data_IF_059595804590
#
_entry.id   IF_059595804590
#
_cell.length_a   1.000
_cell.length_b   1.000
_cell.length_c   1.000
_cell.angle_alpha   90.00
_cell.angle_beta   90.00
_cell.angle_gamma   90.00
#
_symmetry.space_group_name_H-M   'P 1'
#
loop_
_entity.id
_entity.type
_entity.pdbx_description
1 polymer ?
#
# COMPACT_ATOMS: atom_id res chain seq x y z
N UNK A 1 -13.70 22.27 4.35
CA UNK A 1 -12.37 21.39 5.03
C UNK A 1 -12.10 22.66 5.99
N UNK A 2 -12.10 21.46 7.09
CA UNK A 2 -11.94 22.35 8.20
C UNK A 2 -10.50 22.30 8.51
N UNK A 3 -9.80 23.49 8.73
CA UNK A 3 -8.87 23.58 8.94
C UNK A 3 -8.81 23.25 10.32
N UNK A 4 -7.96 22.28 11.07
CA UNK A 4 -7.85 21.53 12.16
C UNK A 4 -6.63 21.85 12.70
N UNK A 5 -6.18 22.97 13.34
CA UNK A 5 -4.54 23.56 13.49
C UNK A 5 -4.21 22.88 14.70
N UNK A 6 -3.99 21.72 14.97
CA UNK A 6 -3.83 20.97 15.79
C UNK A 6 -2.56 19.71 15.10
N UNK A 7 -1.42 19.30 15.92
CA UNK A 7 -0.29 18.79 15.43
C UNK A 7 -0.94 17.10 15.14
N UNK A 8 -0.40 16.60 14.26
CA UNK A 8 -0.65 15.41 13.59
C UNK A 8 -0.41 14.34 14.91
N UNK A 9 0.53 14.53 15.55
CA UNK A 9 0.52 13.99 16.99
C UNK A 9 -0.57 13.61 18.19
N UNK A 10 -1.29 15.10 18.33
CA UNK A 10 -2.03 15.45 19.15
C UNK A 10 -3.61 15.15 18.68
N UNK A 11 -3.85 14.81 17.05
CA UNK A 11 -4.93 14.73 16.16
C UNK A 11 -5.02 12.63 16.67
N UNK A 12 -3.55 12.46 16.57
CA UNK A 12 -4.10 10.50 17.01
C UNK A 12 -4.06 10.55 18.43
N UNK A 13 -3.39 10.99 19.23
CA UNK A 13 -3.85 11.29 21.01
C UNK A 13 -5.15 11.20 20.60
N UNK A 14 -6.13 12.03 20.66
CA UNK A 14 -7.43 12.17 20.80
C UNK A 14 -8.21 11.22 19.93
N UNK A 15 -7.71 10.66 18.79
CA UNK A 15 -7.95 8.92 18.19
C UNK A 15 -8.11 7.97 19.12
N UNK A 16 -6.92 7.90 19.45
CA UNK A 16 -6.68 7.02 20.52
C UNK A 16 -7.71 7.08 21.63
N UNK A 17 -8.09 8.06 22.17
CA UNK A 17 -9.42 8.95 23.14
C UNK A 17 -10.39 8.39 23.10
N UNK A 18 -10.92 8.37 21.99
CA UNK A 18 -12.03 8.05 21.17
C UNK A 18 -13.04 8.94 20.82
N UNK A 19 -12.29 10.36 20.52
CA UNK A 19 -12.82 11.72 20.25
C UNK A 19 -13.20 11.22 18.46
N UNK A 20 -14.63 11.23 18.08
CA UNK A 20 -15.09 11.10 16.83
C UNK A 20 -14.77 12.03 15.68
N UNK A 21 -14.71 13.74 16.06
CA UNK A 21 -13.90 14.53 15.09
C UNK A 21 -12.59 13.64 14.90
N UNK A 22 -11.95 13.50 15.81
CA UNK A 22 -10.36 13.11 15.35
C UNK A 22 -10.45 12.02 14.45
N UNK A 23 -11.46 10.97 14.57
CA UNK A 23 -11.84 9.36 13.86
C UNK A 23 -11.64 9.73 12.46
N UNK A 24 -12.74 10.99 12.57
CA UNK A 24 -13.06 11.23 10.63
C UNK A 24 -11.86 12.20 9.76
N UNK A 25 -11.62 12.99 10.91
CA UNK A 25 -10.16 13.94 9.93
C UNK A 25 -9.18 12.61 9.46
N UNK A 26 -8.50 11.67 10.85
CA UNK A 26 -7.96 10.29 10.37
C UNK A 26 -8.70 9.65 9.00
N UNK A 27 -9.85 9.40 8.75
CA UNK A 27 -10.52 8.41 8.12
C UNK A 27 -10.68 9.22 6.64
N UNK A 28 -11.02 10.35 7.08
CA UNK A 28 -10.72 10.97 5.71
C UNK A 28 -9.41 11.19 4.82
N UNK A 29 -8.27 11.49 5.90
CA UNK A 29 -7.56 11.63 5.48
C UNK A 29 -6.51 10.48 4.77
N UNK A 30 -6.73 9.24 5.09
CA UNK A 30 -6.23 7.48 4.89
C UNK A 30 -6.94 6.78 4.19
N UNK A 31 -8.07 6.77 4.12
CA UNK A 31 -9.52 5.99 3.58
C UNK A 31 -8.74 5.97 2.34
N UNK A 32 -8.79 6.51 1.07
CA UNK A 32 -8.36 6.31 -0.02
C UNK A 32 -7.02 5.44 -0.09
N UNK A 33 -6.04 6.32 0.46
CA UNK A 33 -4.53 5.63 0.20
C UNK A 33 -4.88 3.96 0.74
N UNK A 34 -5.21 3.72 1.51
CA UNK A 34 -5.58 2.13 2.46
C UNK A 34 -6.38 1.56 1.32
N UNK A 35 -7.54 1.93 0.45
CA UNK A 35 -8.49 1.57 -0.67
C UNK A 35 -7.47 1.31 -1.76
N UNK A 36 -6.44 2.45 -2.29
CA UNK A 36 -5.56 1.78 -3.12
C UNK A 36 -4.82 0.77 -3.22
N UNK A 37 -4.45 0.68 -1.80
CA UNK A 37 -3.33 -0.23 -1.59
C UNK A 37 -3.99 -1.63 -1.27
N UNK A 38 -5.23 -1.86 -0.75
CA UNK A 38 -5.51 -2.73 -0.36
C UNK A 38 -6.68 -3.55 -1.66
N UNK A 39 -6.95 -2.72 -2.50
CA UNK A 39 -7.63 -3.30 -3.87
C UNK A 39 -6.40 -4.49 -4.51
N UNK A 40 -5.07 -3.75 -4.70
CA UNK A 40 -3.50 -4.28 -5.18
C UNK A 40 -3.77 -5.56 -4.54
N UNK A 41 -4.32 -5.89 -3.22
CA UNK A 41 -3.85 -7.37 -2.93
C UNK A 41 -5.06 -8.19 -2.66
N UNK A 42 -6.34 -7.78 -2.11
CA UNK A 42 -7.43 -8.07 -2.42
C UNK A 42 -8.20 -8.82 -3.67
N UNK A 43 -7.76 -7.68 -4.84
CA UNK A 43 -9.19 -7.55 -5.71
C UNK A 43 -10.37 -7.75 -5.16
N UNK A 44 -10.77 -7.52 -4.54
CA UNK A 44 -11.93 -7.48 -3.71
C UNK A 44 -12.71 -5.55 -3.00
N UNK A 45 -13.10 -5.21 -3.64
CA UNK A 45 -13.84 -3.95 -2.85
C UNK A 45 -14.45 -3.85 -1.51
N UNK A 46 -15.28 -5.23 -1.38
CA UNK A 46 -16.05 -5.64 -0.32
C UNK A 46 -15.35 -6.18 0.86
N UNK A 47 -13.91 -6.88 0.26
CA UNK A 47 -12.63 -7.46 1.31
C UNK A 47 -12.14 -6.06 1.80
N UNK A 48 -12.07 -4.91 0.58
CA UNK A 48 -10.83 -3.82 1.26
C UNK A 48 -11.39 -2.87 2.42
N UNK A 49 -12.96 -2.95 1.63
CA UNK A 49 -13.92 -1.96 2.96
C UNK A 49 -13.84 -2.30 4.08
N UNK A 50 -14.71 -3.82 4.52
CA UNK A 50 -14.17 -4.31 5.33
C UNK A 50 -13.55 -4.34 6.21
N UNK A 51 -12.12 -5.04 5.47
CA UNK A 51 -11.09 -4.80 5.87
C UNK A 51 -10.39 -3.19 6.71
N UNK A 52 -10.92 -2.14 5.80
CA UNK A 52 -10.36 -0.63 6.36
C UNK A 52 -11.15 -0.44 7.73
N UNK A 53 -12.94 -1.03 7.52
CA UNK A 53 -13.45 -0.94 8.45
C UNK A 53 -13.06 -1.82 9.87
N UNK A 54 -12.77 -3.00 9.77
CA UNK A 54 -12.44 -3.24 10.69
C UNK A 54 -10.89 -2.85 11.54
N UNK A 55 -10.44 -2.04 11.01
CA UNK A 55 -9.02 -2.20 11.16
C UNK A 55 -9.15 -0.55 11.69
N UNK A 56 -10.34 0.35 11.63
CA UNK A 56 -10.30 1.67 12.11
C UNK A 56 -11.21 1.24 13.21
N UNK A 57 -12.22 0.18 13.43
CA UNK A 57 -12.84 0.05 14.65
C UNK A 57 -11.92 -0.56 15.70
N UNK A 58 -11.14 -1.44 15.32
CA UNK A 58 -9.72 -1.98 16.46
C UNK A 58 -9.20 -0.87 16.90
N UNK A 59 -8.59 -0.08 16.38
CA UNK A 59 -7.39 1.34 16.86
C UNK A 59 -8.38 2.19 17.01
N UNK A 60 -9.68 2.63 16.77
CA UNK A 60 -10.39 3.69 17.56
C UNK A 60 -10.52 3.46 19.19
N UNK A 61 -10.10 4.39 19.95
CA UNK A 61 -10.14 4.08 21.33
C UNK A 61 -9.58 3.37 21.92
N UNK A 62 -8.42 2.55 21.31
CA UNK A 62 -7.68 1.27 21.92
C UNK A 62 -6.19 2.09 21.78
N UNK A 63 -5.98 2.86 21.45
CA UNK A 63 -4.01 3.43 21.55
C UNK A 63 -4.29 3.72 22.48
N UNK A 64 -3.16 3.05 23.11
CA UNK A 64 -2.96 3.97 24.78
C UNK A 64 -2.17 5.20 24.44
N UNK A 65 -2.60 6.26 25.90
CA UNK A 65 -2.17 7.77 25.20
C UNK A 65 -0.58 8.07 24.89
N UNK A 66 -0.08 7.21 25.34
CA UNK A 66 1.40 7.17 24.98
C UNK A 66 2.05 6.05 23.87
N UNK A 67 1.15 5.84 22.93
CA UNK A 67 1.63 5.10 21.86
C UNK A 67 2.37 6.38 20.99
N UNK A 68 3.54 6.16 20.34
CA UNK A 68 4.72 6.57 19.74
C UNK A 68 4.24 6.35 18.53
N UNK A 69 3.24 6.84 17.50
CA UNK A 69 2.91 6.51 16.77
C UNK A 69 4.11 7.07 15.44
N UNK A 70 5.28 7.13 15.31
CA UNK A 70 6.25 7.79 14.00
C UNK A 70 5.63 7.78 13.45
N UNK A 71 4.87 7.19 12.54
CA UNK A 71 4.66 6.68 10.93
C UNK A 71 2.87 6.25 11.11
N UNK A 72 1.98 7.17 10.69
CA UNK A 72 0.61 6.87 10.88
C UNK A 72 0.24 5.95 9.84
N UNK A 73 0.79 6.11 8.83
CA UNK A 73 0.44 5.73 7.17
C UNK A 73 1.37 4.27 7.69
N UNK A 74 2.32 4.45 7.67
CA UNK A 74 3.12 3.05 7.59
C UNK A 74 1.99 1.99 8.50
N UNK A 75 2.14 2.55 9.98
CA UNK A 75 0.88 1.96 11.09
C UNK A 75 -0.55 1.25 10.20
N UNK A 76 -1.24 2.19 9.74
CA UNK A 76 -1.98 1.93 9.32
C UNK A 76 -2.09 1.15 8.28
N UNK A 77 -1.52 0.79 6.96
CA UNK A 77 -1.35 0.04 5.75
C UNK A 77 -0.97 -0.97 6.76
N UNK A 78 0.28 -1.28 7.27
CA UNK A 78 0.57 -3.11 8.36
C UNK A 78 -0.51 -3.31 8.79
N UNK A 79 -1.15 -2.76 9.31
CA UNK A 79 -2.62 -3.25 10.22
C UNK A 79 -3.85 -3.74 9.07
N UNK A 80 -3.84 -2.68 7.81
CA UNK A 80 -5.19 -3.12 6.85
C UNK A 80 -4.47 -4.32 6.01
N UNK A 81 -2.81 -4.24 5.69
CA UNK A 81 -2.84 -5.96 5.21
C UNK A 81 -2.88 -7.10 5.80
N UNK A 82 -3.04 -6.95 7.12
CA UNK A 82 -2.37 -8.17 8.19
C UNK A 82 -4.70 -7.90 8.29
N UNK A 83 -4.94 -7.37 7.94
CA UNK A 83 -6.53 -7.62 8.15
C UNK A 83 -7.15 -8.16 7.29
N UNK A 84 -6.80 -7.42 6.14
CA UNK A 84 -6.70 -8.38 4.76
C UNK A 84 -6.57 -9.77 4.40
N UNK A 85 -5.39 -10.11 4.79
CA UNK A 85 -4.98 -11.15 4.93
C UNK A 85 -6.30 -11.93 6.04
N UNK A 86 -6.43 -11.80 7.03
CA UNK A 86 -7.03 -12.15 7.79
C UNK A 86 -9.04 -12.32 7.41
N UNK A 87 -9.20 -12.00 6.33
CA UNK A 87 -10.36 -11.57 5.90
C UNK A 87 -10.36 -12.84 4.69
N UNK A 88 -9.73 -12.93 4.27
CA UNK A 88 -9.15 -13.95 2.88
C UNK A 88 -9.28 -15.33 3.64
N UNK A 89 -8.61 -14.88 4.17
CA UNK A 89 -8.06 -16.62 5.37
C UNK A 89 -9.58 -16.94 5.34
N UNK A 90 -10.36 -16.29 6.28
CA UNK A 90 -11.36 -16.83 6.75
C UNK A 90 -12.24 -17.38 5.77
N UNK A 91 -12.89 -16.19 4.69
CA UNK A 91 -13.69 -16.61 3.51
C UNK A 91 -13.11 -17.81 2.59
N UNK A 92 -12.02 -18.35 2.52
CA UNK A 92 -11.75 -19.10 1.62
C UNK A 92 -10.99 -20.42 2.61
N UNK A 93 -11.50 -20.58 3.98
CA UNK A 93 -11.48 -22.04 4.41
C UNK A 93 -10.21 -22.74 4.40
N UNK A 94 -9.44 -22.18 3.14
CA UNK A 94 -7.99 -23.22 2.93
C UNK A 94 -7.10 -22.80 1.84
N UNK A 95 -6.59 -21.23 3.17
CA UNK A 95 -5.18 -20.75 2.51
C UNK A 95 -4.21 -21.35 3.65
N UNK A 96 -3.73 -22.60 2.95
CA UNK A 96 -2.17 -22.83 3.31
C UNK A 96 -1.27 -22.15 2.92
N UNK A 97 -1.22 -21.02 2.66
CA UNK A 97 -0.47 -19.49 1.89
C UNK A 97 -0.54 -18.63 2.65
N UNK A 98 0.87 -17.95 3.00
CA UNK A 98 0.86 -17.02 4.15
C UNK A 98 0.63 -15.65 3.69
N UNK A 99 0.98 -14.95 4.79
CA UNK A 99 0.49 -13.20 4.30
C UNK A 99 1.75 -13.16 3.01
N UNK A 100 2.94 -13.65 2.90
CA UNK A 100 3.79 -13.30 1.92
C UNK A 100 3.34 -13.64 0.54
N UNK A 101 2.28 -14.69 0.24
CA UNK A 101 1.85 -15.44 -0.53
C UNK A 101 0.71 -14.83 -1.42
N UNK A 102 0.19 -14.09 -0.84
CA UNK A 102 -0.78 -12.57 -1.51
C UNK A 102 -0.83 -12.24 -2.66
N UNK A 103 -1.21 -12.67 -3.68
CA UNK A 103 -1.25 -11.56 -4.99
C UNK A 103 -1.02 -9.97 -4.81
N UNK A 104 -0.40 -9.49 -5.54
CA UNK A 104 0.20 -8.04 -5.54
C UNK A 104 -0.41 -7.72 -6.89
N UNK A 105 -1.59 -7.27 -7.15
CA UNK A 105 -1.83 -6.61 -8.90
C UNK A 105 -1.94 -5.38 -9.20
N UNK A 106 -1.10 -5.10 -10.10
CA UNK A 106 -0.41 -3.41 -10.41
C UNK A 106 -1.65 -3.47 -11.94
N UNK A 107 -2.54 -2.38 -11.83
CA UNK A 107 -3.18 -2.02 -12.46
C UNK A 107 -2.74 -1.19 -13.87
N UNK A 108 -2.76 -1.38 -14.96
CA UNK A 108 -1.86 -0.23 -15.88
C UNK A 108 -3.12 0.71 -16.01
N UNK A 109 -2.36 2.39 -15.67
CA UNK A 109 -3.37 3.08 -15.66
C UNK A 109 -2.97 4.21 -16.89
N UNK A 110 -3.31 3.96 -18.00
CA UNK A 110 -3.40 4.36 -19.15
C UNK A 110 -4.24 5.98 -20.04
N UNK A 111 -5.26 6.15 -18.75
CA UNK A 111 -5.80 7.61 -18.95
C UNK A 111 -5.21 8.90 -18.62
N UNK A 112 -4.26 8.80 -18.43
CA UNK A 112 -3.56 10.02 -17.74
C UNK A 112 -2.03 9.81 -18.64
N UNK A 113 -1.72 9.85 -19.82
CA UNK A 113 -0.41 9.48 -20.59
C UNK A 113 -0.66 11.02 -21.52
N UNK A 114 0.31 11.84 -21.83
CA UNK A 114 0.51 12.68 -22.19
C UNK A 114 1.23 11.92 -23.71
N UNK A 115 1.02 10.46 -24.09
CA UNK A 115 1.58 9.47 -25.29
C UNK A 115 0.06 10.18 -25.78
N UNK A 116 0.11 11.18 -26.84
CA UNK A 116 -0.64 11.02 -28.32
C UNK A 116 -0.89 9.84 -29.27
N UNK A 117 0.72 9.17 -29.60
CA UNK A 117 1.29 8.54 -30.31
C UNK A 117 0.59 6.94 -29.71
N UNK A 118 -0.41 6.28 -30.93
CA UNK A 118 -0.55 5.01 -30.47
C UNK A 118 0.34 3.53 -30.66
N UNK A 119 0.95 3.74 -31.63
CA UNK A 119 2.64 2.71 -32.19
C UNK A 119 3.64 3.33 -30.31
N UNK A 120 3.66 4.40 -29.93
CA UNK A 120 3.95 4.21 -28.50
C UNK A 120 3.92 3.47 -27.55
N UNK A 121 2.58 4.74 -27.13
CA UNK A 121 1.73 3.65 -26.24
C UNK A 121 1.52 2.15 -26.23
N UNK A 122 1.33 1.48 -27.23
CA UNK A 122 1.21 -0.26 -27.38
C UNK A 122 2.63 -0.56 -26.60
N UNK A 123 3.80 -0.10 -27.05
CA UNK A 123 4.71 -0.68 -26.90
C UNK A 123 5.65 -0.53 -25.11
N UNK A 124 4.83 1.02 -24.60
CA UNK A 124 5.29 1.03 -23.79
C UNK A 124 4.32 0.39 -22.54
N UNK A 125 2.72 0.11 -23.01
CA UNK A 125 2.21 -1.02 -22.72
C UNK A 125 2.20 -2.27 -22.81
N UNK A 126 3.05 -2.72 -23.81
CA UNK A 126 3.73 -4.31 -23.64
C UNK A 126 5.01 -4.39 -23.07
N UNK A 127 6.05 -3.32 -22.83
CA UNK A 127 7.07 -3.45 -21.97
C UNK A 127 6.38 -3.76 -20.33
N UNK A 128 5.77 -2.83 -20.19
CA UNK A 128 4.64 -2.86 -18.82
C UNK A 128 4.16 -4.06 -17.94
N UNK A 129 3.99 -4.35 -19.04
CA UNK A 129 3.14 -5.93 -19.20
C UNK A 129 4.30 -6.88 -18.73
N UNK A 130 5.23 -6.99 -19.60
CA UNK A 130 6.57 -8.11 -19.42
C UNK A 130 6.97 -7.45 -18.44
N UNK A 131 7.38 -6.40 -17.61
CA UNK A 131 8.58 -6.16 -16.47
C UNK A 131 7.09 -6.33 -14.99
N UNK A 132 6.26 -6.35 -15.43
CA UNK A 132 5.21 -6.78 -14.07
C UNK A 132 4.69 -8.36 -14.32
N UNK A 133 4.91 -8.90 -15.83
CA UNK A 133 4.58 -10.28 -15.41
C UNK A 133 6.44 -10.94 -14.87
N UNK A 134 7.08 -10.68 -14.84
CA UNK A 134 8.88 -10.99 -14.68
C UNK A 134 9.04 -10.95 -12.86
N UNK A 135 7.94 -10.00 -12.19
CA UNK A 135 8.34 -9.41 -10.56
C UNK A 135 7.29 -10.62 -10.16
N UNK A 136 7.85 -10.82 -8.87
CA UNK A 136 7.12 -11.18 -8.01
C UNK A 136 6.31 -10.57 -7.29
N UNK A 137 5.10 -11.04 -7.05
CA UNK A 137 3.92 -10.27 -5.87
C UNK A 137 4.90 -9.45 -4.83
N UNK A 138 5.98 -10.44 -3.74
CA UNK A 138 6.38 -9.32 -2.97
C UNK A 138 7.30 -8.47 -3.48
N UNK A 139 8.11 -8.61 -4.83
CA UNK A 139 8.80 -7.25 -5.18
C UNK A 139 7.58 -6.12 -6.06
N UNK A 140 7.04 -6.02 -6.59
CA UNK A 140 5.74 -5.78 -6.75
C UNK A 140 5.05 -4.54 -5.60
N UNK A 141 4.99 -5.06 -4.72
CA UNK A 141 4.69 -4.83 -3.30
C UNK A 141 5.57 -4.26 -3.00
N UNK A 142 6.70 -4.33 -2.87
CA UNK A 142 8.02 -3.40 -1.97
C UNK A 142 8.23 -2.07 -2.89
N UNK A 143 8.07 -2.28 -4.23
CA UNK A 143 8.31 -0.92 -5.32
C UNK A 143 7.09 -0.25 -5.06
N UNK A 144 5.66 -0.69 -5.15
CA UNK A 144 4.47 -0.23 -4.65
C UNK A 144 4.97 1.32 -3.42
N UNK A 145 4.89 0.33 -2.25
CA UNK A 145 5.18 1.04 -1.29
C UNK A 145 6.46 1.65 -1.10
N UNK A 146 7.53 1.98 -1.61
CA UNK A 146 8.76 2.16 -1.50
C UNK A 146 8.58 3.61 -2.20
N UNK A 147 8.23 3.46 -3.82
CA UNK A 147 8.27 4.76 -4.74
C UNK A 147 7.29 5.63 -4.74
N UNK A 148 5.85 4.35 -4.92
CA UNK A 148 4.43 5.24 -5.41
C UNK A 148 3.97 5.77 -3.77
N UNK A 149 4.33 4.79 -2.85
CA UNK A 149 3.62 5.27 -1.43
C UNK A 149 4.59 5.93 -0.43
N UNK A 150 5.70 6.49 -0.88
CA UNK A 150 7.21 7.36 -0.51
C UNK A 150 7.01 6.99 1.18
N UNK A 151 7.27 5.58 1.43
CA UNK A 151 7.73 4.89 2.42
C UNK A 151 9.43 4.90 2.02
N UNK A 152 10.18 4.75 3.62
CA UNK A 152 11.18 4.56 3.69
C UNK A 152 11.71 3.33 3.59
N UNK A 153 13.29 3.23 3.39
CA UNK A 153 13.62 1.57 3.94
C UNK A 153 13.11 1.07 5.06
N UNK A 154 13.21 1.56 5.82
CA UNK A 154 12.85 1.12 7.65
C UNK A 154 11.19 0.97 7.40
N UNK A 155 10.08 1.75 7.39
CA UNK A 155 8.44 1.67 6.95
C UNK A 155 8.38 0.59 6.61
N UNK A 156 9.08 0.58 5.10
CA UNK A 156 8.69 -0.42 4.28
C UNK A 156 8.91 -1.80 4.56
N UNK A 157 10.03 -1.75 5.28
CA UNK A 157 10.53 -3.35 5.91
C UNK A 157 9.59 -4.07 7.03
N UNK A 158 9.46 -2.64 7.53
CA UNK A 158 7.95 -2.83 8.94
C UNK A 158 6.97 -3.69 8.72
N UNK A 159 6.70 -2.86 7.82
CA UNK A 159 5.29 -3.03 6.69
C UNK A 159 5.26 -4.41 6.61
N UNK A 160 6.26 -5.02 5.52
CA UNK A 160 6.44 -5.84 5.11
C UNK A 160 6.91 -7.11 5.75
N UNK A 161 6.74 -6.90 7.00
CA UNK A 161 7.90 -7.88 8.03
C UNK A 161 9.32 -8.56 7.84
N UNK A 162 9.84 -8.09 7.30
CA UNK A 162 11.35 -8.41 7.22
C UNK A 162 12.52 -7.05 7.61
N UNK A 163 13.66 -7.56 7.51
CA UNK A 163 15.14 -6.76 7.91
C UNK A 163 14.86 -5.64 6.53
N UNK A 164 15.66 -4.82 6.47
CA UNK A 164 16.07 -3.51 6.00
C UNK A 164 16.81 -3.99 4.68
N UNK A 165 18.37 -5.15 4.94
CA UNK A 165 19.10 -5.47 3.95
C UNK A 165 18.10 -6.53 3.06
N UNK A 166 17.25 -7.17 3.54
CA UNK A 166 16.61 -8.39 2.49
C UNK A 166 15.33 -7.28 1.72
N UNK A 167 14.89 -6.03 2.67
CA UNK A 167 14.47 -5.43 1.43
C UNK A 167 15.32 -4.62 0.17
N UNK A 168 16.44 -4.19 1.03
CA UNK A 168 17.46 -3.18 -0.12
C UNK A 168 17.26 -4.45 -1.06
N UNK A 169 18.26 -5.99 -0.78
CA UNK A 169 17.96 -6.82 -2.08
C UNK A 169 17.01 -7.29 -2.87
N UNK A 170 15.73 -7.05 -2.33
CA UNK A 170 14.47 -7.41 -3.19
C UNK A 170 14.25 -6.39 -4.01
N UNK A 171 14.29 -4.64 -3.58
CA UNK A 171 14.32 -3.44 -4.40
C UNK A 171 15.52 -3.92 -5.23
N UNK A 172 16.42 -3.77 -5.19
CA UNK A 172 17.59 -3.82 -5.92
C UNK A 172 17.45 -4.63 -7.06
N UNK A 173 16.74 -6.17 -6.90
CA UNK A 173 16.70 -7.21 -7.89
C UNK A 173 15.43 -6.61 -8.36
N UNK A 174 13.88 -5.95 -8.24
CA UNK A 174 13.30 -5.57 -9.19
C UNK A 174 13.49 -4.49 -9.80
N UNK A 175 14.50 -3.47 -9.31
CA UNK A 175 14.58 -2.49 -10.21
C UNK A 175 15.91 -2.79 -11.19
N UNK A 176 16.33 -3.63 -10.92
CA UNK A 176 17.45 -4.45 -12.24
C UNK A 176 16.07 -5.01 -13.76
N UNK A 177 15.46 -6.07 -13.30
CA UNK A 177 14.29 -6.30 -13.67
C UNK A 177 13.63 -5.56 -14.82
N UNK A 178 13.41 -3.71 -13.91
CA UNK A 178 12.56 -3.09 -14.84
C UNK A 178 13.60 -2.41 -15.49
N UNK A 179 14.97 -2.59 -15.29
CA UNK A 179 16.20 -1.66 -16.56
C UNK A 179 16.37 -2.31 -17.46
N UNK A 180 15.69 -3.76 -16.99
CA UNK A 180 16.55 -4.69 -18.49
C UNK A 180 15.20 -4.37 -19.96
N UNK A 181 14.39 -3.87 -19.42
CA UNK A 181 13.08 -3.76 -20.32
C UNK A 181 12.48 -2.46 -20.46
N UNK A 182 12.75 -1.88 -19.93
CA UNK A 182 12.29 -0.16 -20.31
C UNK A 182 13.31 0.73 -18.95
N UNK A 183 13.44 2.02 -19.45
CA UNK A 183 13.51 3.15 -18.66
C UNK A 183 12.97 3.26 -16.93
N UNK A 184 13.63 3.19 -16.04
CA UNK A 184 13.03 3.42 -14.49
C UNK A 184 12.01 4.38 -14.72
N UNK A 185 12.51 5.43 -14.61
CA UNK A 185 11.43 6.74 -15.22
C UNK A 185 10.55 6.61 -15.32
N UNK A 186 10.51 5.98 -16.82
CA UNK A 186 9.31 5.84 -17.26
C UNK A 186 8.16 4.83 -16.94
N UNK A 187 8.93 3.34 -16.09
CA UNK A 187 7.67 2.48 -15.54
C UNK A 187 7.72 3.14 -14.38
N UNK A 188 8.07 3.79 -13.23
CA UNK A 188 7.48 4.68 -12.26
C UNK A 188 6.40 5.68 -12.74
N UNK A 189 6.55 6.37 -13.83
CA UNK A 189 5.57 7.12 -14.18
C UNK A 189 4.15 6.49 -14.43
N UNK A 190 4.10 5.24 -14.35
CA UNK A 190 3.04 4.74 -14.65
C UNK A 190 2.65 3.31 -14.06
N UNK A 191 3.77 3.11 -12.88
CA UNK A 191 3.37 2.27 -12.10
C UNK A 191 2.60 2.97 -10.64
N UNK A 192 3.06 4.26 -11.16
CA UNK A 192 2.50 5.28 -9.76
C UNK A 192 0.78 5.81 -9.37
#
# INVERSE_FOLDING_TARGET
MIKVDISETELWKKFGSGDVKAFSVIYDHYADEMFRYGMKIAGSKEIVLDSIHDVFVKIFGSLRHDADIRNPKAYLLKALRGQIYDNIKRERKLLTVGIDGLPFEVEWNLSETAVTDDEEREKIESQYREVTASMTARQKEAVYLHYSMGLSYEETAVLMDMNIQSLRNLLSRAVLKIRKIMPLVVFLQYFL
#
